data_IF_194775345745
#
_entry.id   IF_194775345745
#
_cell.length_a   1.000
_cell.length_b   1.000
_cell.length_c   1.000
_cell.angle_alpha   90.00
_cell.angle_beta   90.00
_cell.angle_gamma   90.00
#
_symmetry.space_group_name_H-M   'P 1'
#
loop_
_entity.id
_entity.type
_entity.pdbx_description
1 polymer ?
#
# COMPACT_ATOMS: atom_id res chain seq x y z
N UNK A 1 -3.98 -25.28 1.05
CA UNK A 1 -4.97 -24.85 0.15
C UNK A 1 -4.24 -23.68 -0.41
N UNK A 2 -4.14 -23.10 -1.68
CA UNK A 2 -3.24 -22.08 -2.05
C UNK A 2 -4.65 -20.95 -2.24
N UNK A 3 -4.19 -19.65 -1.94
CA UNK A 3 -5.80 -19.03 -2.09
C UNK A 3 -5.78 -18.67 -3.91
N UNK A 4 -7.21 -18.99 -4.03
CA UNK A 4 -7.39 -18.19 -5.56
C UNK A 4 -7.64 -17.26 -5.19
N UNK A 5 -6.52 -16.83 -6.15
CA UNK A 5 -6.68 -14.87 -6.44
C UNK A 5 -5.92 -14.33 -5.28
N UNK A 6 -5.02 -14.22 -4.46
CA UNK A 6 -4.40 -13.45 -3.68
C UNK A 6 -4.34 -12.38 -3.61
N UNK A 7 -5.28 -11.58 -2.75
CA UNK A 7 -5.23 -10.15 -2.50
C UNK A 7 -3.51 -9.57 -2.78
N UNK A 8 -3.23 -8.52 -3.63
CA UNK A 8 -1.77 -8.10 -3.47
C UNK A 8 -1.72 -6.82 -1.95
N UNK A 9 -0.23 -7.15 -1.37
CA UNK A 9 -0.15 -6.89 0.03
C UNK A 9 -0.18 -5.10 0.16
N UNK A 10 -0.52 -4.22 -1.22
CA UNK A 10 -0.52 -3.24 -1.02
C UNK A 10 -1.84 -2.77 -1.07
N UNK A 11 -3.00 -3.60 -1.69
CA UNK A 11 -4.09 -3.76 -1.47
C UNK A 11 -4.94 -3.36 0.27
N UNK A 12 -4.53 -4.49 0.40
CA UNK A 12 -4.57 -4.75 2.10
C UNK A 12 -4.08 -3.40 2.74
N UNK A 13 -3.04 -3.53 2.64
CA UNK A 13 -2.47 -1.92 3.27
C UNK A 13 -3.19 -0.68 3.39
N UNK A 14 -3.87 -0.27 1.82
CA UNK A 14 -4.75 0.89 1.51
C UNK A 14 -5.63 0.29 2.67
N UNK A 15 -6.86 -0.61 2.21
CA UNK A 15 -7.74 -0.13 2.93
C UNK A 15 -7.69 -0.60 4.65
N UNK A 16 -6.66 -1.35 5.18
CA UNK A 16 -6.59 -1.87 6.36
C UNK A 16 -5.94 -0.30 7.19
N UNK A 17 -5.24 0.25 6.80
CA UNK A 17 -3.99 1.32 6.96
C UNK A 17 -4.39 2.43 6.72
N UNK A 18 -4.46 2.44 5.15
CA UNK A 18 -4.66 4.48 4.15
C UNK A 18 -6.13 4.56 4.62
N UNK A 19 -6.67 3.89 4.20
CA UNK A 19 -8.79 3.99 4.67
C UNK A 19 -9.33 3.91 5.71
N UNK A 20 -8.40 3.55 6.84
CA UNK A 20 -8.76 3.18 7.99
C UNK A 20 -8.33 4.35 9.10
N UNK A 21 -7.64 4.73 8.81
CA UNK A 21 -7.14 5.77 9.54
C UNK A 21 -6.87 7.28 8.98
N UNK A 22 -7.65 7.18 8.15
CA UNK A 22 -8.20 8.72 6.96
C UNK A 22 -6.93 9.38 6.64
N UNK A 23 -5.81 8.32 6.21
CA UNK A 23 -4.61 9.11 6.31
C UNK A 23 -4.28 9.22 4.47
N UNK A 24 -3.82 10.43 3.95
CA UNK A 24 -3.29 11.06 2.99
C UNK A 24 -2.32 10.04 2.17
N UNK A 25 -2.16 9.81 0.87
CA UNK A 25 -1.08 9.32 0.51
C UNK A 25 0.30 9.92 0.27
N UNK A 26 -0.08 11.51 0.36
CA UNK A 26 1.49 12.46 1.08
C UNK A 26 1.76 11.70 1.69
N UNK A 27 0.79 12.26 3.29
CA UNK A 27 1.05 11.98 4.63
C UNK A 27 1.82 10.91 5.00
N UNK A 28 1.36 9.57 4.61
CA UNK A 28 1.53 8.00 4.66
C UNK A 28 3.15 8.04 4.04
N UNK A 29 3.50 8.66 2.93
CA UNK A 29 4.68 8.49 1.94
C UNK A 29 5.90 9.53 2.80
N UNK A 30 5.16 10.63 3.06
CA UNK A 30 6.45 11.11 4.18
C UNK A 30 6.71 10.42 5.53
N UNK A 31 5.81 10.02 6.32
CA UNK A 31 6.11 9.04 7.68
C UNK A 31 7.27 7.33 7.09
N UNK A 32 7.05 7.22 6.15
CA UNK A 32 7.65 6.03 5.36
C UNK A 32 9.18 6.36 4.91
N UNK A 33 9.09 7.52 4.95
CA UNK A 33 10.21 8.20 4.02
C UNK A 33 10.65 7.26 2.61
N UNK A 34 9.26 7.44 1.80
CA UNK A 34 9.37 6.98 0.39
C UNK A 34 8.74 8.17 -0.56
N UNK A 35 9.24 7.91 -1.84
CA UNK A 35 8.54 8.93 -2.43
C UNK A 35 6.86 8.21 -2.90
N UNK A 36 5.94 9.59 -2.97
CA UNK A 36 4.33 9.10 -3.04
C UNK A 36 3.92 7.75 -4.66
N UNK A 37 4.67 8.13 -5.07
CA UNK A 37 4.58 7.66 -6.13
C UNK A 37 4.91 6.17 -6.22
N UNK A 38 6.15 5.97 -5.32
CA UNK A 38 6.41 4.59 -5.12
C UNK A 38 4.90 4.25 -4.11
N UNK A 39 4.71 4.96 -2.92
CA UNK A 39 3.71 4.19 -2.25
C UNK A 39 2.25 4.14 -2.89
N UNK A 40 1.84 4.94 -4.06
CA UNK A 40 0.65 4.97 -4.88
C UNK A 40 0.56 3.80 -5.55
N UNK A 41 2.33 3.04 -6.21
CA UNK A 41 2.29 2.28 -6.74
C UNK A 41 1.69 0.56 -6.58
N UNK A 42 2.19 0.86 -4.88
CA UNK A 42 2.30 -0.49 -4.16
C UNK A 42 0.62 -0.64 -3.86
N UNK A 43 0.47 0.63 -3.08
CA UNK A 43 -1.18 0.73 -3.06
C UNK A 43 -2.54 -0.01 -3.89
N UNK A 44 -1.54 0.29 -5.57
CA UNK A 44 -2.78 -0.23 -6.41
C UNK A 44 -2.38 -1.30 -7.20
N UNK A 45 -1.38 -2.33 -6.33
CA UNK A 45 -1.03 -3.47 -6.61
C UNK A 45 -0.38 -3.45 -8.32
N UNK A 46 0.11 -2.46 -8.29
CA UNK A 46 1.26 -2.48 -9.39
C UNK A 46 2.95 -2.03 -8.57
N UNK A 47 3.18 -2.62 -7.51
CA UNK A 47 5.02 -2.33 -7.10
C UNK A 47 4.66 -3.13 -5.87
N UNK A 48 6.00 -4.70 -6.19
CA UNK A 48 5.96 -5.21 -4.67
C UNK A 48 6.53 -4.29 -3.39
N UNK A 49 6.69 -5.25 -2.38
CA UNK A 49 7.47 -4.86 -0.86
C UNK A 49 8.44 -5.42 -1.27
N UNK A 50 9.50 -4.70 -0.96
CA UNK A 50 10.33 -5.31 -0.47
C UNK A 50 11.49 -4.93 0.74
N UNK A 51 12.44 -6.16 1.02
CA UNK A 51 13.07 -6.11 2.45
C UNK A 51 13.56 -4.64 2.73
#
# INVERSE_FOLDING_TARGET
>A
MSMHNPAHPGEILKELVITSLELTITDASEHLNISRKTLSKVLNGRGAITP
#
